data_IF_290146749982
#
_entry.id   IF_290146749982
#
_cell.length_a   1.000
_cell.length_b   1.000
_cell.length_c   1.000
_cell.angle_alpha   90.00
_cell.angle_beta   90.00
_cell.angle_gamma   90.00
#
_symmetry.space_group_name_H-M   'P 1'
#
loop_
_entity.id
_entity.type
_entity.pdbx_description
1 polymer ?
#
# COMPACT_ATOMS: atom_id res chain seq x y z
N UNK A 1 -4.33 -8.91 -15.23
CA UNK A 1 -5.91 -9.73 -15.19
C UNK A 1 -5.55 -10.07 -13.71
N UNK A 2 -7.34 -9.88 -13.05
CA UNK A 2 -7.36 -9.79 -12.09
C UNK A 2 -6.87 -11.03 -10.39
N UNK A 3 -6.28 -11.67 -11.30
CA UNK A 3 -5.72 -13.02 -10.69
C UNK A 3 -3.94 -12.45 -10.20
N UNK A 4 -4.32 -13.16 -8.73
CA UNK A 4 -2.44 -13.27 -8.47
C UNK A 4 -2.58 -12.36 -7.39
N UNK A 5 -3.65 -11.67 -7.02
CA UNK A 5 -3.46 -10.58 -5.42
C UNK A 5 -3.76 -11.84 -3.90
N UNK A 6 -3.33 -11.01 -3.07
CA UNK A 6 -3.60 -11.90 -1.86
C UNK A 6 -5.12 -11.45 -1.31
N UNK A 7 -5.35 -11.96 0.07
CA UNK A 7 -6.10 -11.90 1.06
C UNK A 7 -8.10 -12.88 -0.31
N UNK A 8 -7.80 -13.67 -1.22
CA UNK A 8 -8.85 -14.17 -2.07
C UNK A 8 -8.95 -15.27 -1.04
N UNK A 9 -9.67 -15.62 0.20
CA UNK A 9 -10.03 -16.14 1.10
C UNK A 9 -11.34 -17.02 0.88
N UNK A 10 -12.35 -16.68 -0.05
CA UNK A 10 -13.00 -17.10 -0.62
C UNK A 10 -12.74 -18.24 -1.51
N UNK A 11 -11.99 -17.45 -2.58
CA UNK A 11 -11.31 -18.78 -3.57
C UNK A 11 -10.89 -20.59 -2.74
N UNK A 12 -10.06 -19.92 -1.73
CA UNK A 12 -9.45 -20.95 -0.83
C UNK A 12 -10.46 -21.74 -0.16
N UNK A 13 -11.57 -21.14 0.44
CA UNK A 13 -12.50 -21.64 1.45
C UNK A 13 -13.73 -22.63 0.51
N UNK A 14 -13.63 -22.21 -1.37
CA UNK A 14 -14.16 -23.07 -1.75
C UNK A 14 -13.44 -24.05 -2.42
N UNK A 15 -12.24 -24.24 -2.33
CA UNK A 15 -11.53 -25.27 -2.90
C UNK A 15 -10.96 -26.68 -1.52
N UNK A 16 -11.17 -25.74 -0.13
CA UNK A 16 -11.38 -26.41 0.99
C UNK A 16 -12.18 -27.00 1.51
N UNK A 17 -13.65 -26.57 1.13
CA UNK A 17 -14.79 -27.15 1.73
C UNK A 17 -14.99 -26.21 2.68
N UNK A 18 -14.47 -24.97 3.12
CA UNK A 18 -15.21 -24.25 4.42
C UNK A 18 -15.42 -23.22 4.67
N UNK A 19 -16.08 -22.77 5.33
CA UNK A 19 -16.60 -21.46 5.84
C UNK A 19 -15.21 -20.02 5.55
N UNK A 20 -15.33 -19.18 4.72
CA UNK A 20 -14.33 -18.10 4.00
C UNK A 20 -13.48 -17.52 5.99
N UNK A 21 -14.49 -17.57 6.65
CA UNK A 21 -13.94 -16.86 7.70
C UNK A 21 -13.11 -17.87 8.80
N UNK A 22 -13.10 -19.46 8.25
CA UNK A 22 -12.67 -20.30 8.94
C UNK A 22 -11.12 -20.47 8.47
N UNK A 23 -10.48 -19.38 7.49
CA UNK A 23 -9.50 -19.02 6.61
C UNK A 23 -8.50 -18.25 7.59
N UNK A 24 -7.26 -18.80 8.06
CA UNK A 24 -6.40 -18.13 8.65
C UNK A 24 -5.51 -17.59 7.33
N UNK A 25 -5.81 -15.68 6.95
CA UNK A 25 -5.06 -15.18 6.30
C UNK A 25 -4.03 -14.59 5.95
N UNK A 26 -3.36 -15.15 6.25
CA UNK A 26 -1.63 -14.39 6.18
C UNK A 26 -0.88 -13.91 4.77
N UNK A 27 -2.13 -13.73 3.83
CA UNK A 27 -1.71 -13.63 2.18
C UNK A 27 -2.09 -11.70 2.36
N UNK A 28 -2.90 -11.06 3.06
CA UNK A 28 -3.52 -9.53 3.39
C UNK A 28 -2.05 -8.80 4.04
N UNK A 29 -2.06 -7.94 3.84
CA UNK A 29 -1.12 -7.14 4.76
C UNK A 29 -2.06 -5.98 5.18
N UNK A 30 -2.74 -6.69 6.47
CA UNK A 30 -3.23 -5.61 7.07
C UNK A 30 -2.69 -5.48 8.93
N UNK A 31 -3.44 -4.97 9.44
CA UNK A 31 -3.15 -4.80 10.58
C UNK A 31 -4.03 -5.70 11.65
N UNK A 32 -2.94 -6.95 12.48
CA UNK A 32 -3.47 -7.69 13.00
C UNK A 32 -4.06 -7.87 14.42
N UNK A 33 -4.51 -5.86 14.88
CA UNK A 33 -5.14 -5.82 16.06
C UNK A 33 -6.84 -5.26 15.29
N UNK A 34 -6.80 -5.47 14.21
CA UNK A 34 -8.22 -4.95 14.31
C UNK A 34 -8.69 -3.66 14.21
N UNK A 35 -9.64 -3.11 13.67
CA UNK A 35 -10.10 -1.50 13.18
C UNK A 35 -9.99 -0.99 14.90
N UNK A 36 -9.46 0.58 14.77
CA UNK A 36 -9.60 1.26 15.97
C UNK A 36 -11.01 1.06 16.75
N UNK A 37 -10.79 0.92 18.06
CA UNK A 37 -11.95 0.72 18.72
C UNK A 37 -13.44 1.66 18.62
N UNK A 38 -14.58 1.10 18.82
CA UNK A 38 -15.72 2.03 18.08
C UNK A 38 -15.91 2.39 16.92
N UNK A 39 -15.07 2.20 15.93
CA UNK A 39 -15.06 2.47 14.55
C UNK A 39 -16.27 1.57 13.57
N UNK A 40 -16.47 0.37 13.93
CA UNK A 40 -17.30 -0.99 13.66
C UNK A 40 -18.82 -0.40 14.48
N UNK A 41 -18.52 0.00 15.44
CA UNK A 41 -19.78 0.74 16.60
C UNK A 41 -20.06 1.76 15.58
N UNK A 42 -20.01 2.87 15.15
CA UNK A 42 -20.15 4.01 14.81
C UNK A 42 -20.57 3.24 13.14
N UNK A 43 -19.65 2.77 12.26
CA UNK A 43 -20.37 2.38 10.98
C UNK A 43 -21.79 1.37 11.26
N UNK A 44 -22.23 0.75 12.03
CA UNK A 44 -23.04 -0.10 12.25
C UNK A 44 -24.84 1.22 12.34
N UNK A 45 -23.87 2.21 13.10
CA UNK A 45 -25.10 3.26 13.14
C UNK A 45 -25.27 4.21 12.06
N UNK A 46 -24.53 3.68 11.54
CA UNK A 46 -24.35 4.72 10.37
C UNK A 46 -24.91 3.71 9.00
N UNK A 47 -25.36 2.91 9.60
CA UNK A 47 -25.74 2.31 8.42
C UNK A 47 -26.68 2.44 7.49
N UNK A 48 -27.95 2.67 8.04
CA UNK A 48 -29.09 3.38 7.28
C UNK A 48 -28.67 4.44 5.69
N UNK A 49 -27.93 4.97 6.31
CA UNK A 49 -26.95 6.16 5.14
C UNK A 49 -26.51 5.68 3.84
N UNK A 50 -26.32 4.30 4.01
CA UNK A 50 -26.43 3.82 2.29
C UNK A 50 -27.68 4.37 1.52
N UNK A 51 -28.54 4.49 1.81
CA UNK A 51 -29.97 4.38 1.23
C UNK A 51 -29.65 5.91 0.35
N UNK A 52 -29.00 6.74 0.97
CA UNK A 52 -28.78 8.22 0.53
C UNK A 52 -27.40 7.74 -0.20
N UNK A 53 -27.30 8.45 -1.15
CA UNK A 53 -25.74 8.95 -2.53
C UNK A 53 -24.79 9.99 -1.24
N UNK A 54 -23.43 9.57 -1.51
CA UNK A 54 -22.66 10.04 -0.60
C UNK A 54 -22.30 11.44 -1.12
N UNK A 55 -21.73 12.22 -0.62
CA UNK A 55 -21.03 13.35 -1.06
C UNK A 55 -20.70 13.29 -2.27
N UNK A 56 -20.79 14.33 -3.17
CA UNK A 56 -20.23 13.59 -4.52
C UNK A 56 -18.91 13.84 -4.80
N UNK A 57 -18.50 15.18 -4.34
CA UNK A 57 -16.88 15.52 -4.92
C UNK A 57 -16.03 15.27 -3.30
N UNK A 58 -16.53 14.32 -2.56
CA UNK A 58 -15.38 14.17 -1.24
C UNK A 58 -15.38 15.23 -0.30
N UNK A 59 -15.58 16.57 -0.91
CA UNK A 59 -14.74 17.53 0.38
C UNK A 59 -14.77 17.60 1.44
N UNK A 60 -15.92 16.98 2.34
CA UNK A 60 -15.89 16.67 3.76
C UNK A 60 -15.05 15.58 4.22
N UNK A 61 -14.61 14.89 3.94
CA UNK A 61 -13.41 13.80 3.89
C UNK A 61 -12.10 14.59 3.27
N UNK A 62 -11.78 14.71 2.66
CA UNK A 62 -10.75 16.29 2.38
C UNK A 62 -10.13 16.80 2.75
N UNK A 63 -11.52 17.93 3.09
CA UNK A 63 -11.20 18.72 4.33
C UNK A 63 -10.43 18.13 6.26
N UNK A 64 -11.29 17.20 6.20
CA UNK A 64 -10.82 16.44 7.28
C UNK A 64 -9.52 16.10 7.30
N UNK A 65 -9.65 15.00 6.51
CA UNK A 65 -8.11 14.01 6.35
C UNK A 65 -6.87 15.19 6.26
N UNK A 66 -7.22 16.41 5.18
CA UNK A 66 -6.28 17.59 4.90
C UNK A 66 -5.78 17.92 6.20
N UNK A 67 -6.52 18.47 7.12
CA UNK A 67 -6.31 18.82 8.49
C UNK A 67 -5.25 17.81 9.40
N UNK A 68 -5.94 16.91 9.42
CA UNK A 68 -5.20 15.30 10.15
C UNK A 68 -4.40 15.57 9.66
N UNK A 69 -3.69 15.78 8.37
CA UNK A 69 -2.50 15.38 7.66
C UNK A 69 -1.61 17.04 8.08
N UNK A 70 -2.20 17.92 7.90
CA UNK A 70 -1.41 19.19 8.13
C UNK A 70 -0.93 19.86 6.93
N UNK A 71 -1.73 19.56 6.17
CA UNK A 71 -1.63 20.19 4.42
C UNK A 71 -2.84 21.07 4.02
N UNK A 72 -2.46 21.71 3.44
CA UNK A 72 -3.83 22.13 2.42
C UNK A 72 -4.54 21.48 1.65
N UNK A 73 -5.95 21.39 1.70
CA UNK A 73 -6.65 20.74 1.50
C UNK A 73 -7.03 20.30 -0.35
N UNK A 74 -6.09 21.79 -0.84
CA UNK A 74 -5.78 21.73 -2.72
C UNK A 74 -4.45 20.97 -3.00
N UNK A 75 -4.41 20.29 -2.20
CA UNK A 75 -2.69 19.25 -2.09
C UNK A 75 -3.64 17.85 -1.79
N UNK A 76 -4.56 17.32 -1.24
CA UNK A 76 -5.21 16.34 -1.23
C UNK A 76 -6.42 16.00 -1.74
N UNK A 77 -6.98 14.48 -2.41
CA UNK A 77 -7.31 14.06 -3.04
C UNK A 77 -8.25 12.80 -2.77
N UNK A 78 -9.43 12.39 -2.95
CA UNK A 78 -9.85 11.08 -2.28
C UNK A 78 -10.31 10.24 -3.37
N UNK A 79 -10.52 8.93 -2.93
CA UNK A 79 -10.81 8.22 -4.39
C UNK A 79 -11.29 6.72 -3.41
N UNK A 80 -11.44 5.34 -4.29
CA UNK A 80 -12.07 3.99 -4.14
C UNK A 80 -10.43 3.07 -4.13
N UNK A 81 -10.03 3.96 -2.78
CA UNK A 81 -8.43 3.06 -2.50
C UNK A 81 -7.89 3.78 -3.29
N UNK A 82 -6.15 3.45 -2.68
CA UNK A 82 -5.21 3.83 -4.05
C UNK A 82 -5.27 3.49 -5.03
N UNK A 83 -5.93 2.03 -5.15
CA UNK A 83 -6.35 1.26 -6.62
C UNK A 83 -6.57 2.03 -7.85
N UNK A 84 -8.07 3.23 -7.66
CA UNK A 84 -8.13 3.96 -8.52
C UNK A 84 -7.12 5.10 -8.82
N UNK A 85 -6.11 5.58 -8.16
CA UNK A 85 -5.59 6.75 -8.65
C UNK A 85 -4.48 5.74 -8.76
N UNK A 86 -3.91 4.39 -8.86
CA UNK A 86 -2.87 3.75 -9.86
C UNK A 86 -3.25 3.14 -10.66
N UNK A 87 -4.35 2.95 -11.10
CA UNK A 87 -5.07 2.94 -12.47
C UNK A 87 -5.44 4.17 -13.33
N UNK A 88 -5.47 5.43 -12.78
CA UNK A 88 -5.33 6.60 -13.26
C UNK A 88 -4.67 7.65 -14.01
N UNK A 89 -2.85 7.31 -12.83
CA UNK A 89 -2.13 7.92 -13.14
C UNK A 89 -1.38 7.96 -14.53
N UNK A 90 -1.37 7.05 -15.03
CA UNK A 90 -0.66 6.56 -16.58
C UNK A 90 -1.61 7.73 -17.34
N UNK A 91 -3.01 7.66 -17.45
CA UNK A 91 -3.55 8.80 -18.22
C UNK A 91 -4.14 10.01 -18.00
N UNK A 92 -4.00 10.18 -16.58
CA UNK A 92 -4.12 11.86 -16.46
C UNK A 92 -2.31 12.63 -16.32
N UNK A 93 -1.50 11.90 -15.80
CA UNK A 93 -0.32 12.80 -16.19
C UNK A 93 0.55 12.08 -17.62
N UNK A 94 -0.07 11.73 -18.09
CA UNK A 94 0.25 11.16 -19.48
C UNK A 94 2.08 10.54 -19.79
N UNK A 95 1.93 9.38 -19.18
CA UNK A 95 2.87 8.35 -19.26
C UNK A 95 3.22 8.04 -20.54
N UNK A 96 4.69 7.99 -20.33
CA UNK A 96 4.44 7.38 -22.15
C UNK A 96 6.09 6.51 -21.46
N UNK A 97 6.86 6.72 -20.53
CA UNK A 97 8.20 5.91 -19.92
C UNK A 97 8.02 6.21 -18.87
N UNK A 98 7.51 4.74 -17.95
CA UNK A 98 7.29 4.37 -16.65
C UNK A 98 8.43 3.50 -16.33
N UNK A 99 9.12 3.75 -15.24
CA UNK A 99 10.31 3.32 -14.34
C UNK A 99 9.53 2.58 -13.23
N UNK A 100 9.48 1.14 -12.86
CA UNK A 100 8.39 0.58 -11.46
C UNK A 100 10.47 -0.08 -10.63
N UNK A 101 10.27 0.26 -9.81
CA UNK A 101 11.58 -0.28 -8.28
C UNK A 101 10.68 -1.35 -8.24
N UNK A 102 11.08 -2.58 -8.74
CA UNK A 102 10.97 -3.75 -8.09
C UNK A 102 12.01 -4.95 -7.70
N UNK A 103 11.70 -6.12 -7.33
CA UNK A 103 10.27 -6.60 -7.12
C UNK A 103 9.14 -5.58 -6.29
N UNK A 104 7.89 -5.61 -6.87
CA UNK A 104 6.83 -4.97 -6.23
C UNK A 104 5.34 -5.20 -6.31
N UNK A 105 4.37 -4.39 -6.05
CA UNK A 105 3.13 -4.60 -6.30
C UNK A 105 2.50 -4.40 -7.84
N UNK A 106 2.12 -5.06 -8.42
CA UNK A 106 1.89 -5.51 -9.80
C UNK A 106 0.97 -4.61 -10.70
N UNK A 107 0.26 -3.87 -9.77
CA UNK A 107 -0.76 -3.00 -10.30
C UNK A 107 -0.27 -1.84 -10.89
N UNK A 108 0.53 -1.48 -10.41
CA UNK A 108 1.65 -0.03 -11.37
C UNK A 108 1.77 -0.57 -12.84
N UNK A 109 2.28 -1.95 -12.74
CA UNK A 109 2.80 -2.61 -14.42
C UNK A 109 1.24 -2.51 -14.67
N UNK A 110 0.64 -3.26 -14.44
CA UNK A 110 -0.85 -3.49 -14.83
C UNK A 110 -1.43 -1.85 -15.68
N UNK A 111 -1.40 -0.79 -14.44
CA UNK A 111 -2.18 0.04 -14.71
C UNK A 111 -1.39 1.01 -15.79
N UNK A 112 -0.07 0.51 -16.40
CA UNK A 112 0.84 0.82 -17.11
C UNK A 112 0.64 0.42 -18.50
N UNK A 113 0.40 -1.11 -18.64
CA UNK A 113 0.09 -1.83 -19.69
C UNK A 113 -1.57 -1.58 -20.21
N UNK A 114 -2.35 -1.30 -19.32
CA UNK A 114 -3.85 -0.82 -19.86
C UNK A 114 -3.45 0.16 -20.45
N UNK A 115 -3.23 0.86 -20.58
CA UNK A 115 -2.95 2.43 -21.08
C UNK A 115 -1.57 2.62 -22.25
N UNK A 116 -0.92 0.91 -22.34
CA UNK A 116 -0.24 0.97 -23.59
C UNK A 116 0.96 1.44 -23.38
N UNK A 117 1.47 1.73 -21.93
CA UNK A 117 2.59 2.23 -21.70
C UNK A 117 3.14 0.68 -21.61
N UNK A 118 4.30 0.26 -21.67
CA UNK A 118 4.89 -0.97 -21.51
C UNK A 118 6.20 -0.22 -20.70
N UNK A 119 6.26 -0.70 -19.26
CA UNK A 119 7.03 -0.05 -18.07
C UNK A 119 8.54 -0.93 -17.83
N UNK A 120 9.43 -0.15 -18.16
CA UNK A 120 10.91 -0.89 -17.53
C UNK A 120 11.01 -0.85 -16.09
N UNK A 121 11.40 -1.79 -15.47
CA UNK A 121 11.90 -2.23 -14.01
C UNK A 121 13.27 -2.12 -13.20
N UNK A 122 13.46 -1.16 -12.53
CA UNK A 122 14.34 -0.98 -11.98
C UNK A 122 14.62 -2.49 -10.66
N UNK A 123 15.03 -3.73 -11.08
CA UNK A 123 15.10 -4.66 -10.11
C UNK A 123 16.24 -4.61 -8.88
N UNK A 124 15.57 -4.45 -7.92
CA UNK A 124 16.35 -4.39 -6.47
C UNK A 124 17.36 -5.98 -6.54
N UNK A 125 18.29 -5.76 -5.68
CA UNK A 125 19.03 -7.30 -5.58
C UNK A 125 18.51 -7.98 -4.31
N UNK A 126 18.73 -9.36 -4.13
CA UNK A 126 18.25 -10.43 -2.73
C UNK A 126 19.62 -9.71 -2.26
N UNK A 127 20.81 -10.09 -2.74
CA UNK A 127 21.78 -9.48 -1.55
C UNK A 127 22.33 -8.35 -0.47
N UNK A 128 21.29 -7.27 -1.36
CA UNK A 128 20.90 -6.20 -0.46
C UNK A 128 19.83 -6.19 -0.08
N UNK A 129 18.98 -7.42 0.52
CA UNK A 129 18.02 -7.09 0.98
C UNK A 129 16.59 -5.92 0.55
N UNK A 130 16.84 -6.48 -1.02
CA UNK A 130 15.96 -5.87 -2.17
C UNK A 130 15.96 -4.34 -1.87
N UNK A 131 16.46 -3.71 -1.36
CA UNK A 131 16.72 -2.18 -1.17
C UNK A 131 17.66 -1.47 -1.99
N UNK A 132 17.02 -0.03 -3.01
CA UNK A 132 17.70 -0.11 -4.21
C UNK A 132 19.28 0.79 -3.92
N UNK A 133 19.91 0.64 -4.63
CA UNK A 133 20.63 1.57 -5.55
C UNK A 133 20.50 3.06 -5.71
N UNK A 134 20.44 3.85 -4.87
CA UNK A 134 20.08 5.13 -5.13
C UNK A 134 20.80 5.63 -6.64
N UNK A 135 22.15 5.46 -6.45
CA UNK A 135 22.94 6.35 -7.51
C UNK A 135 22.18 5.71 -9.11
N UNK A 136 22.41 4.62 -8.68
CA UNK A 136 21.91 3.55 -10.06
C UNK A 136 20.34 4.12 -10.36
N UNK A 137 19.48 3.74 -9.55
CA UNK A 137 17.99 4.42 -9.35
C UNK A 137 18.00 5.66 -10.12
N UNK A 138 19.23 6.90 -9.72
CA UNK A 138 18.64 7.94 -10.02
C UNK A 138 19.51 8.24 -11.64
N UNK A 139 20.22 7.72 -11.84
CA UNK A 139 20.39 7.15 -13.20
C UNK A 139 19.81 6.47 -14.10
N UNK A 140 19.05 5.65 -14.07
CA UNK A 140 17.61 5.14 -14.24
C UNK A 140 16.70 5.81 -14.57
N UNK A 141 16.20 6.63 -13.68
CA UNK A 141 15.66 7.52 -13.85
C UNK A 141 15.55 9.07 -14.53
N UNK A 142 16.56 8.64 -15.44
CA UNK A 142 16.82 10.12 -16.18
C UNK A 142 16.11 9.29 -17.58
N UNK A 143 16.05 8.54 -18.02
CA UNK A 143 14.94 7.33 -18.98
C UNK A 143 13.97 7.56 -18.39
N UNK A 144 12.98 8.06 -17.69
CA UNK A 144 11.59 7.83 -17.63
C UNK A 144 11.11 9.53 -17.51
N UNK A 145 9.64 9.19 -17.19
CA UNK A 145 9.38 10.40 -17.46
C UNK A 145 8.22 10.22 -15.71
N UNK A 146 8.07 8.99 -15.44
CA UNK A 146 7.44 8.61 -14.13
C UNK A 146 8.15 7.27 -13.32
N UNK A 147 8.08 7.50 -12.21
CA UNK A 147 8.89 6.54 -11.18
C UNK A 147 7.89 6.12 -10.46
N UNK A 148 7.25 4.84 -10.62
CA UNK A 148 6.65 4.14 -9.24
C UNK A 148 7.98 3.24 -8.02
N UNK A 149 7.41 4.02 -6.99
CA UNK A 149 7.94 3.25 -5.48
C UNK A 149 7.32 2.95 -4.68
N UNK A 150 7.09 1.80 -4.22
CA UNK A 150 6.52 1.43 -2.73
C UNK A 150 7.09 1.70 -2.02
N UNK A 151 6.93 2.69 -0.92
CA UNK A 151 7.31 2.76 0.66
C UNK A 151 6.87 2.84 1.74
N UNK A 152 7.15 1.76 2.46
CA UNK A 152 8.06 0.18 2.15
C UNK A 152 7.41 -0.63 1.19
N UNK A 153 8.40 -1.27 0.98
CA UNK A 153 7.93 -1.94 -0.28
C UNK A 153 7.31 -3.46 -0.32
N UNK A 154 6.22 -3.52 -0.80
CA UNK A 154 5.15 -4.76 -1.14
C UNK A 154 5.96 -5.65 -2.09
N UNK A 155 6.07 -6.68 -2.51
CA UNK A 155 6.58 -7.70 -0.89
C UNK A 155 7.75 -7.72 -0.09
N UNK A 156 8.83 -7.45 -0.51
CA UNK A 156 10.01 -7.02 0.41
C UNK A 156 10.45 -6.77 1.65
N UNK A 157 9.17 -6.03 1.92
CA UNK A 157 9.55 -5.01 2.97
C UNK A 157 10.43 -4.06 3.02
N UNK A 158 11.38 -3.51 2.20
CA UNK A 158 12.29 -2.74 1.77
C UNK A 158 11.54 -1.26 2.26
N UNK A 159 12.66 -0.66 3.19
CA UNK A 159 12.03 0.96 2.95
C UNK A 159 13.61 1.20 3.02
N UNK A 160 13.18 2.69 2.64
CA UNK A 160 13.96 3.76 2.08
C UNK A 160 13.69 5.21 2.71
N UNK A 161 14.70 5.71 3.48
CA UNK A 161 14.19 6.57 3.93
C UNK A 161 14.35 8.01 3.38
N UNK A 162 13.03 8.60 4.30
CA UNK A 162 12.50 9.91 3.45
C UNK A 162 13.47 11.11 2.89
N UNK A 163 14.45 11.73 4.00
CA UNK A 163 15.42 12.25 3.05
C UNK A 163 15.92 11.46 1.92
N UNK A 164 16.09 10.18 1.59
CA UNK A 164 16.97 10.02 0.71
C UNK A 164 16.09 10.29 -0.64
N UNK A 165 15.01 9.85 -0.09
CA UNK A 165 13.80 10.22 -1.31
C UNK A 165 13.36 11.15 -1.99
N UNK A 166 13.40 12.45 -0.66
CA UNK A 166 13.86 13.85 -0.96
C UNK A 166 14.92 14.48 -1.92
N UNK A 167 16.07 13.57 -1.61
CA UNK A 167 17.26 13.91 -2.45
C UNK A 167 17.30 13.17 -3.64
N UNK A 168 16.82 12.17 -4.21
CA UNK A 168 16.16 11.43 -5.17
C UNK A 168 15.32 12.42 -6.21
N UNK A 169 14.16 12.98 -5.96
CA UNK A 169 13.17 13.57 -6.49
C UNK A 169 13.79 15.18 -6.64
N UNK A 170 14.31 15.86 -5.95
CA UNK A 170 15.30 16.95 -6.46
C UNK A 170 16.36 16.75 -7.58
N UNK A 171 17.06 15.73 -7.15
CA UNK A 171 17.84 15.37 -8.08
C UNK A 171 17.35 15.11 -9.76
N UNK A 172 15.87 14.91 -10.20
CA UNK A 172 15.56 14.53 -11.18
C UNK A 172 14.37 15.56 -11.17
N UNK A 173 14.12 16.78 -11.11
CA UNK A 173 12.84 17.26 -11.04
C UNK A 173 12.05 17.49 -12.05
N UNK A 174 12.79 16.95 -13.45
CA UNK A 174 11.46 16.45 -14.77
C UNK A 174 11.31 14.97 -14.54
N UNK A 175 11.48 14.53 -13.74
CA UNK A 175 10.29 13.01 -13.57
C UNK A 175 9.67 13.31 -12.32
N UNK A 176 8.81 12.41 -12.60
CA UNK A 176 7.98 12.43 -11.49
C UNK A 176 7.88 11.06 -10.82
N UNK A 177 8.17 11.30 -9.49
CA UNK A 177 8.05 10.24 -8.50
C UNK A 177 6.76 9.91 -8.19
N UNK A 178 5.80 8.89 -7.79
CA UNK A 178 5.07 8.17 -6.91
C UNK A 178 5.46 7.58 -6.19
N UNK A 179 5.36 7.78 -5.48
CA UNK A 179 5.62 7.16 -4.01
C UNK A 179 4.52 6.59 -2.78
N UNK A 180 4.31 4.96 -3.37
CA UNK A 180 3.16 4.75 -2.15
C UNK A 180 3.44 4.36 -0.75
N UNK A 181 3.13 4.90 0.24
CA UNK A 181 3.17 5.03 1.63
C UNK A 181 2.51 4.18 2.18
N UNK A 182 1.51 3.18 1.43
CA UNK A 182 0.06 2.33 1.92
C UNK A 182 0.90 1.72 3.39
N UNK A 183 1.97 1.47 3.53
CA UNK A 183 2.51 0.07 4.28
C UNK A 183 3.22 1.33 5.58
N UNK A 184 3.84 2.41 5.11
CA UNK A 184 4.43 3.57 5.92
C UNK A 184 4.18 3.47 7.12
N UNK A 185 2.48 3.62 7.47
CA UNK A 185 2.12 3.86 9.66
C UNK A 185 2.66 2.80 10.15
N UNK A 186 3.04 1.55 9.50
CA UNK A 186 3.21 0.70 10.28
C UNK A 186 5.28 0.67 11.05
N UNK A 187 5.54 1.67 10.29
CA UNK A 187 7.46 1.80 10.41
C UNK A 187 7.16 2.77 11.78
N UNK A 188 8.56 2.99 12.78
CA UNK A 188 8.84 2.94 13.45
C UNK A 188 8.64 4.84 13.16
N UNK A 189 8.21 5.65 13.90
CA UNK A 189 8.69 6.94 13.37
C UNK A 189 7.87 7.26 11.92
N UNK A 190 7.06 6.25 11.47
CA UNK A 190 6.59 6.66 10.37
C UNK A 190 6.18 8.07 9.59
N UNK A 191 5.51 8.84 10.40
CA UNK A 191 5.31 10.28 10.60
C UNK A 191 6.18 11.02 10.07
N UNK A 192 7.56 10.47 10.93
CA UNK A 192 8.68 11.77 10.50
C UNK A 192 9.13 11.52 9.18
N UNK A 193 8.67 9.90 8.87
CA UNK A 193 9.08 9.91 7.27
C UNK A 193 8.43 9.75 6.34
N UNK A 194 7.44 10.28 6.86
CA UNK A 194 6.48 10.63 5.18
C UNK A 194 6.96 11.61 4.96
N UNK A 195 6.38 11.70 3.31
CA UNK A 195 6.96 13.05 2.45
C UNK A 195 5.31 13.94 2.13
N UNK A 196 4.47 13.63 2.55
CA UNK A 196 3.41 14.35 2.10
C UNK A 196 2.97 15.91 2.50
N UNK A 197 4.02 15.94 3.44
CA UNK A 197 4.27 17.43 4.05
C UNK A 197 5.74 18.45 3.31
N UNK A 198 6.22 17.73 2.38
CA UNK A 198 8.13 17.82 1.79
C UNK A 198 7.65 19.07 0.91
N UNK A 199 6.72 19.34 0.13
CA UNK A 199 6.50 19.97 -0.70
C UNK A 199 7.16 20.48 -1.72
N UNK A 200 7.61 19.07 -2.40
CA UNK A 200 8.27 18.84 -3.67
C UNK A 200 7.06 18.50 -5.19
N UNK A 201 7.50 19.44 -6.38
CA UNK A 201 6.21 19.74 -6.80
C UNK A 201 6.23 18.17 -7.48
N UNK A 202 7.15 17.34 -8.41
CA UNK A 202 7.29 16.38 -9.24
C UNK A 202 7.02 15.32 -8.19
N UNK A 203 6.48 15.04 -7.17
CA UNK A 203 6.42 14.10 -6.10
C UNK A 203 4.42 14.07 -5.77
N UNK A 204 4.40 12.58 -5.70
CA UNK A 204 2.67 12.19 -5.85
C UNK A 204 3.01 11.47 -5.00
N UNK A 205 2.26 11.29 -3.69
CA UNK A 205 2.10 10.27 -2.45
C UNK A 205 0.78 9.87 -2.48
N UNK A 206 0.78 8.30 -2.52
CA UNK A 206 -0.44 7.34 -2.34
C UNK A 206 -0.34 7.00 -1.01
N UNK A 207 -1.41 7.42 -0.03
CA UNK A 207 -1.58 7.14 0.96
C UNK A 207 -3.34 5.98 1.43
N UNK A 208 -3.01 4.99 1.54
CA UNK A 208 -3.87 3.82 1.92
C UNK A 208 -3.98 3.56 3.54
N UNK A 209 -5.60 4.28 4.07
CA UNK A 209 -6.19 3.55 5.49
C UNK A 209 -6.53 2.26 5.98
N UNK A 210 -6.49 2.09 4.53
CA UNK A 210 -6.85 0.48 4.46
C UNK A 210 -6.49 -0.30 5.77
N UNK A 211 -5.23 -0.33 5.09
CA UNK A 211 -3.84 -1.26 5.51
C UNK A 211 -4.08 -0.96 7.29
N UNK A 212 -3.61 0.24 7.70
CA UNK A 212 -3.31 0.64 9.08
C UNK A 212 -4.67 0.26 10.11
N UNK A 213 -5.68 1.04 9.22
CA UNK A 213 -6.76 0.74 10.23
C UNK A 213 -8.00 -1.14 9.84
N UNK A 214 -7.04 -1.54 9.30
CA UNK A 214 -8.04 -2.85 8.92
C UNK A 214 -9.46 -2.42 8.36
N UNK A 215 -9.48 -1.50 7.45
CA UNK A 215 -10.81 -1.60 6.53
C UNK A 215 -10.65 -1.79 5.33
N UNK A 216 -10.12 -2.89 5.09
CA UNK A 216 -10.27 -2.97 3.61
C UNK A 216 -11.35 -2.83 2.17
N UNK A 217 -12.90 -3.61 3.35
CA UNK A 217 -13.63 -3.32 2.51
C UNK A 217 -13.93 -2.12 2.08
N UNK A 218 -14.05 -1.02 2.82
CA UNK A 218 -14.45 0.31 2.63
C UNK A 218 -13.81 0.98 1.45
N UNK A 219 -12.93 0.50 0.74
CA UNK A 219 -11.90 1.04 -0.40
C UNK A 219 -11.89 2.71 -0.46
N UNK A 220 -11.18 2.77 0.63
CA UNK A 220 -10.93 4.46 1.00
C UNK A 220 -9.10 4.82 0.29
N UNK A 221 -8.91 5.34 0.29
CA UNK A 221 -7.52 5.77 -0.43
C UNK A 221 -7.85 7.73 -0.78
N UNK A 222 -6.30 8.13 -0.23
CA UNK A 222 -5.72 9.51 -0.87
C UNK A 222 -4.65 9.57 -1.94
N UNK A 223 -4.54 11.00 -2.73
CA UNK A 223 -3.31 10.68 -2.86
C UNK A 223 -2.98 12.48 -2.90
N UNK A 224 -1.64 12.62 -2.37
CA UNK A 224 -0.94 14.09 -2.17
C UNK A 224 -0.28 14.32 -3.18
N UNK A 225 -0.25 15.52 -3.48
CA UNK A 225 0.57 16.09 -4.77
C UNK A 225 0.34 17.42 -4.87
N UNK A 226 1.31 18.25 -6.24
CA UNK A 226 0.79 20.03 -6.04
C UNK A 226 -0.25 20.26 -6.53
N UNK A 227 -1.00 21.24 -6.33
CA UNK A 227 -2.71 21.54 -6.68
C UNK A 227 -2.91 21.67 -8.43
N UNK A 228 -1.72 21.75 -8.83
CA UNK A 228 -2.16 21.56 -10.31
C UNK A 228 -2.35 20.28 -10.96
N UNK A 229 -1.57 19.03 -10.26
CA UNK A 229 -1.80 17.91 -10.48
C UNK A 229 -2.74 17.46 -9.73
N UNK A 230 -3.26 17.96 -8.60
CA UNK A 230 -4.66 17.39 -7.93
C UNK A 230 -5.97 17.73 -9.16
N UNK A 231 -5.60 19.27 -9.00
CA UNK A 231 -7.13 19.94 -10.48
C UNK A 231 -7.07 18.41 -11.51
N UNK A 232 -5.85 18.20 -12.11
CA UNK A 232 -5.63 17.11 -13.34
C UNK A 232 -6.39 16.09 -13.04
N UNK A 233 -6.21 15.56 -11.98
CA UNK A 233 -6.91 14.58 -11.05
C UNK A 233 -8.67 14.92 -11.05
N UNK A 234 -8.57 15.43 -10.10
CA UNK A 234 -10.43 15.58 -9.88
C UNK A 234 -11.03 16.06 -11.33
N UNK A 235 -10.32 16.33 -12.47
CA UNK A 235 -11.47 15.92 -13.91
C UNK A 235 -11.23 15.13 -14.44
N UNK A 236 -10.83 13.79 -14.06
CA UNK A 236 -10.95 12.43 -14.49
C UNK A 236 -11.76 11.39 -13.54
N UNK A 237 -12.12 12.08 -12.10
CA UNK A 237 -12.73 11.19 -11.14
C UNK A 237 -14.41 11.21 -11.38
N UNK A 238 -14.44 10.06 -11.27
CA UNK A 238 -16.03 9.92 -11.23
C UNK A 238 -17.00 10.66 -10.03
N UNK A 239 -17.93 10.76 -10.32
CA UNK A 239 -19.12 11.51 -9.40
C UNK A 239 -19.10 10.16 -8.11
N UNK A 240 -19.26 10.39 -7.21
CA UNK A 240 -19.19 9.53 -5.65
C UNK A 240 -18.48 8.44 -5.56
N UNK A 241 -17.60 8.57 -6.11
CA UNK A 241 -16.53 7.52 -6.22
C UNK A 241 -15.85 6.85 -4.81
N UNK A 242 -16.10 7.63 -3.78
CA UNK A 242 -15.90 6.98 -2.36
C UNK A 242 -17.55 6.52 -1.56
N UNK A 243 -17.44 5.42 -1.19
CA UNK A 243 -19.11 5.42 -0.78
C UNK A 243 -19.65 5.86 0.60
N UNK A 244 -20.35 5.90 1.18
CA UNK A 244 -21.26 6.66 2.21
C UNK A 244 -20.09 5.93 3.62
N UNK A 245 -20.14 4.78 3.38
CA UNK A 245 -19.58 3.96 4.73
C UNK A 245 -17.99 4.69 4.88
N UNK A 246 -17.23 4.37 3.47
CA UNK A 246 -16.49 4.68 3.41
C UNK A 246 -16.01 6.57 3.68
N UNK A 247 -16.20 7.10 3.47
CA UNK A 247 -17.08 8.70 4.16
C UNK A 247 -16.87 8.80 5.76
N UNK A 248 -17.85 8.02 6.02
CA UNK A 248 -18.13 8.10 7.29
C UNK A 248 -17.14 7.39 7.99
N UNK A 249 -16.00 6.24 8.02
CA UNK A 249 -15.16 5.61 8.71
C UNK A 249 -14.24 7.13 8.12
N UNK A 250 -13.89 7.91 7.32
CA UNK A 250 -12.78 9.23 7.65
C UNK A 250 -13.11 9.91 8.27
N UNK A 251 -14.72 10.34 8.43
CA UNK A 251 -15.14 11.36 9.80
C UNK A 251 -14.63 10.65 11.17
N UNK A 252 -15.16 9.24 10.96
CA UNK A 252 -14.52 8.99 12.31
C UNK A 252 -13.47 8.70 12.65
N UNK A 253 -12.08 8.80 12.02
CA UNK A 253 -10.70 8.67 12.13
C UNK A 253 -10.10 9.71 12.56
N UNK A 254 -10.77 10.98 11.73
CA UNK A 254 -10.60 12.41 11.85
C UNK A 254 -10.93 12.99 13.35
N UNK A 255 -11.90 12.80 14.12
CA UNK A 255 -12.36 12.89 15.04
C UNK A 255 -11.87 12.04 16.58
N UNK A 256 -11.07 11.24 15.73
CA UNK A 256 -10.54 10.26 17.10
C UNK A 256 -8.90 10.35 17.35
N UNK A 257 -8.58 11.81 16.74
CA UNK A 257 -7.38 11.86 16.40
C UNK A 257 -5.92 11.55 17.64
N UNK A 258 -6.48 11.58 18.97
CA UNK A 258 -5.61 11.49 19.94
C UNK A 258 -5.44 9.41 19.98
N UNK A 259 -6.57 8.78 20.17
CA UNK A 259 -6.55 7.80 20.59
C UNK A 259 -5.98 6.83 18.99
N UNK A 260 -6.17 7.43 17.53
CA UNK A 260 -5.51 7.07 17.08
C UNK A 260 -3.79 6.70 16.64
N UNK A 261 -3.39 7.98 17.42
CA UNK A 261 -1.92 8.16 17.84
C UNK A 261 -1.16 6.95 18.77
N UNK A 262 -2.87 6.50 19.70
CA UNK A 262 -1.94 5.32 20.83
C UNK A 262 -2.05 4.42 19.90
N UNK A 263 -2.98 4.08 19.40
CA UNK A 263 -3.82 2.95 18.71
C UNK A 263 -2.85 2.08 17.54
N UNK A 264 -1.79 3.15 16.95
CA UNK A 264 -0.70 2.80 15.96
C UNK A 264 0.29 2.70 16.85
N UNK A 265 0.86 3.60 17.74
CA UNK A 265 1.99 2.95 18.95
C UNK A 265 1.61 1.32 19.29
N UNK A 266 0.29 1.48 19.50
CA UNK A 266 0.18 0.08 20.34
C UNK A 266 0.13 -1.04 18.88
N UNK A 267 0.10 -1.01 17.90
CA UNK A 267 0.32 -1.51 16.76
C UNK A 267 1.58 -2.00 16.42
N UNK A 268 2.37 -0.65 16.17
CA UNK A 268 3.91 -0.70 16.06
C UNK A 268 4.42 -1.51 17.14
N UNK A 269 4.04 -1.47 18.46
CA UNK A 269 5.02 -1.96 19.72
C UNK A 269 4.66 -3.85 19.52
N UNK A 270 3.25 -4.01 19.20
CA UNK A 270 2.67 -5.16 19.08
C UNK A 270 3.63 -6.23 17.81
N UNK A 271 3.50 -5.04 16.57
CA UNK A 271 4.17 -5.88 15.75
C UNK A 271 5.45 -5.64 15.76
N UNK A 272 6.59 -4.93 16.61
CA UNK A 272 7.83 -4.97 16.77
C UNK A 272 8.13 -6.61 17.42
N UNK A 273 6.92 -6.68 18.46
CA UNK A 273 7.29 -8.20 19.77
C UNK A 273 7.27 -9.30 18.93
N UNK A 274 5.68 -9.18 17.98
CA UNK A 274 5.25 -10.77 17.33
C UNK A 274 6.35 -11.13 16.22
N UNK A 275 6.93 -10.05 15.05
CA UNK A 275 7.61 -9.95 14.11
C UNK A 275 8.92 -10.89 14.44
N UNK A 276 9.88 -10.46 15.61
CA UNK A 276 11.19 -10.55 16.46
C UNK A 276 10.46 -12.25 16.36
N UNK A 277 9.58 -12.61 17.10
CA UNK A 277 9.35 -13.91 17.75
C UNK A 277 9.06 -14.73 16.13
N UNK A 278 8.31 -14.57 15.11
CA UNK A 278 8.38 -15.21 14.45
C UNK A 278 9.48 -15.16 13.43
N UNK A 279 10.14 -14.78 13.06
CA UNK A 279 11.02 -14.35 12.39
C UNK A 279 12.31 -15.60 13.00
N UNK A 280 12.31 -15.89 14.59
CA UNK A 280 12.98 -16.58 15.49
C UNK A 280 12.67 -17.69 15.57
N UNK A 281 11.43 -18.09 14.96
CA UNK A 281 10.67 -19.45 14.75
C UNK A 281 11.04 -20.10 13.40
N UNK A 282 10.96 -19.06 12.11
CA UNK A 282 11.49 -19.36 10.78
C UNK A 282 13.01 -19.82 10.65
N UNK A 283 13.93 -18.70 11.42
CA UNK A 283 15.29 -18.79 11.26
C UNK A 283 15.76 -20.13 11.71
N UNK A 284 14.82 -21.14 12.66
CA UNK A 284 15.03 -22.91 12.66
C UNK A 284 15.02 -23.65 12.13
N UNK A 285 14.29 -23.29 10.86
CA UNK A 285 14.19 -24.16 9.47
C UNK A 285 15.12 -23.56 8.74
N UNK A 286 16.14 -24.76 8.45
CA UNK A 286 17.51 -24.88 7.61
C UNK A 286 17.44 -24.38 5.82
N UNK A 287 17.98 -23.67 5.86
CA UNK A 287 17.78 -23.47 4.32
C UNK A 287 16.68 -22.04 4.27
N UNK A 288 16.01 -21.52 4.78
CA UNK A 288 14.91 -20.31 4.83
C UNK A 288 15.78 -19.28 5.22
N UNK A 289 15.59 -18.38 4.66
CA UNK A 289 16.25 -16.95 4.68
C UNK A 289 14.83 -15.71 4.61
N UNK A 290 14.83 -15.34 6.07
CA UNK A 290 13.72 -14.03 6.10
C UNK A 290 14.46 -12.77 5.89
N UNK A 291 13.49 -11.61 5.27
CA UNK A 291 14.19 -11.00 4.74
C UNK A 291 13.47 -9.59 5.48
N UNK A 292 14.68 -8.44 6.15
CA UNK A 292 13.85 -7.60 6.92
C UNK A 292 12.81 -6.76 6.19
N UNK A 293 12.31 -6.67 7.49
CA UNK A 293 11.28 -5.39 7.36
C UNK A 293 10.27 -4.97 8.35
N UNK A 294 10.35 -3.49 8.36
CA UNK A 294 9.78 -2.74 9.27
C UNK A 294 7.98 -2.87 9.46
N UNK A 295 7.41 -3.82 8.67
CA UNK A 295 6.15 -3.79 8.23
C UNK A 295 5.39 -5.26 9.20
N UNK A 296 4.30 -5.45 8.98
CA UNK A 296 3.39 -5.98 9.44
C UNK A 296 3.85 -7.40 8.39
N UNK A 297 4.68 -7.64 7.55
CA UNK A 297 4.75 -8.78 6.46
C UNK A 297 6.02 -8.76 6.33
N UNK A 298 6.60 -9.78 6.21
CA UNK A 298 8.34 -10.13 5.39
C UNK A 298 7.91 -10.85 4.40
N UNK A 299 9.33 -10.69 3.42
CA UNK A 299 9.26 -11.82 2.44
C UNK A 299 10.37 -13.25 3.07
N UNK A 300 9.85 -14.08 2.59
CA UNK A 300 10.62 -15.36 2.94
C UNK A 300 11.16 -15.80 1.63
N UNK A 301 12.76 -16.58 1.24
CA UNK A 301 13.29 -17.18 0.38
C UNK A 301 12.80 -18.48 1.30
N UNK A 302 12.61 -19.73 0.78
CA UNK A 302 12.02 -20.99 0.56
C UNK A 302 13.72 -21.40 0.58
N UNK A 303 13.77 -23.05 1.06
CA UNK A 303 14.66 -23.74 0.87
C UNK A 303 15.19 -24.23 -0.90
N UNK A 304 16.27 -24.21 -0.79
CA UNK A 304 16.78 -24.83 -2.27
C UNK A 304 15.85 -26.41 -2.39
N UNK A 305 15.12 -26.57 -3.59
CA UNK A 305 14.07 -27.71 -4.42
C UNK A 305 12.84 -27.43 -3.10
N UNK A 306 12.56 -26.64 -2.52
CA UNK A 306 10.95 -26.35 -2.08
C UNK A 306 10.21 -25.36 -2.81
N UNK A 307 9.13 -25.37 -3.73
CA UNK A 307 8.67 -24.28 -4.41
C UNK A 307 7.66 -23.53 -3.37
N UNK A 308 7.29 -22.30 -3.59
CA UNK A 308 6.10 -21.43 -3.00
C UNK A 308 4.89 -22.12 -2.89
N UNK A 309 4.69 -22.63 -4.30
CA UNK A 309 3.40 -23.39 -4.41
C UNK A 309 3.27 -24.56 -3.84
N UNK A 310 4.37 -25.51 -3.47
CA UNK A 310 4.51 -26.73 -2.88
C UNK A 310 3.58 -26.28 -1.28
N UNK A 311 4.62 -25.11 -0.68
CA UNK A 311 4.28 -24.54 0.76
C UNK A 311 2.67 -23.68 0.77
N UNK A 312 2.63 -23.19 -0.22
CA UNK A 312 0.88 -23.09 -0.15
C UNK A 312 -0.11 -23.92 -0.80
N UNK A 313 0.11 -24.84 -1.40
CA UNK A 313 -0.83 -26.21 -1.22
C UNK A 313 -1.10 -26.87 0.36
N UNK A 314 0.13 -27.07 1.10
CA UNK A 314 -0.06 -27.75 2.01
C UNK A 314 -0.25 -27.21 3.61
N UNK A 315 -0.36 -25.58 3.34
CA UNK A 315 -0.61 -24.69 4.11
C UNK A 315 -2.58 -24.78 3.82
N UNK A 316 -2.41 -24.47 2.62
CA UNK A 316 -4.32 -24.61 2.12
C UNK A 316 -4.78 -25.38 2.99
N UNK A 317 -4.37 -27.11 2.92
CA UNK A 317 -5.02 -28.31 3.67
C UNK A 317 -5.07 -28.08 4.95
N UNK A 318 -4.23 -27.00 5.96
CA UNK A 318 -4.44 -26.13 6.77
C UNK A 318 -5.03 -25.32 7.26
N UNK A 319 -5.97 -24.81 6.22
CA UNK A 319 -6.62 -23.43 6.24
C UNK A 319 -5.94 -21.93 6.56
N UNK A 320 -4.56 -22.08 5.96
CA UNK A 320 -3.79 -21.39 6.01
C UNK A 320 -3.48 -20.80 4.84
N UNK A 321 -4.20 -19.20 4.24
CA UNK A 321 -3.69 -18.64 3.43
C UNK A 321 -2.38 -17.79 3.26
N UNK A 322 -1.02 -18.52 2.63
CA UNK A 322 -0.09 -17.40 2.39
C UNK A 322 0.08 -16.84 1.34
N UNK A 323 0.96 -15.83 0.77
CA UNK A 323 1.01 -14.83 -0.38
C UNK A 323 2.28 -16.05 -1.46
N UNK A 324 2.00 -16.84 -2.38
CA UNK A 324 3.20 -16.54 -2.95
C UNK A 324 3.51 -15.93 -3.98
N UNK A 325 5.00 -14.87 -4.15
CA UNK A 325 5.36 -14.13 -4.51
C UNK A 325 6.10 -14.58 -6.14
N UNK A 326 6.08 -15.44 -6.60
CA UNK A 326 6.70 -15.96 -7.85
C UNK A 326 5.94 -15.54 -8.74
N UNK A 327 5.17 -14.55 -8.79
CA UNK A 327 4.62 -13.93 -10.06
C UNK A 327 5.17 -12.35 -9.93
N UNK A 328 5.62 -12.02 -8.89
CA UNK A 328 6.15 -10.58 -8.86
C UNK A 328 7.61 -10.66 -9.50
N UNK A 329 8.06 -9.73 -10.46
CA UNK A 329 9.07 -9.48 -11.51
C UNK A 329 10.17 -9.64 -10.43
N UNK A 330 11.14 -10.40 -10.74
CA UNK A 330 12.29 -10.22 -9.63
C UNK A 330 12.46 -11.35 -9.13
N UNK A 331 11.51 -12.08 -8.56
CA UNK A 331 10.93 -13.33 -7.53
C UNK A 331 10.75 -14.48 -8.32
N UNK A 332 11.76 -15.68 -8.52
CA UNK A 332 11.58 -16.66 -9.17
C UNK A 332 12.14 -17.86 -7.92
#
# INVERSE_FOLDING_TARGET
>A
MIGGHGGNIYELARQVGCDPAEIIDLSSNVNPLGPPAGLCDDLVRQIDTVSALPEVDNQGIIRCYAEHLGIPADRLIAGNGTTQFIYSIPAVLKVNRALIVGPTYSDYADACRLHGVSPEFFLCRESDDFRPDLAGLAEAAAGADTVFICNPNNPTGAFIPADELKQLCRHRPQVRFIVDESYLPFVADGEGQSLVRCGIDNLLVLLSISKIYRIPGLRVGFLVASPATIAAFARGLWPWNVNQLGQAAVHFLCEAGPDLNAFTAETRSYLDVERRRFEQRLGRIPGLRVFPSPTSFFLVRLPEGLSAATVWAALAQERILIRDCSNFQGLS
#
